data_IF_165199931449
#
_entry.id   IF_165199931449
#
_cell.length_a   1.000
_cell.length_b   1.000
_cell.length_c   1.000
_cell.angle_alpha   90.00
_cell.angle_beta   90.00
_cell.angle_gamma   90.00
#
_symmetry.space_group_name_H-M   'P 1'
#
loop_
_entity.id
_entity.type
_entity.pdbx_description
1 polymer ?
#
# COMPACT_ATOMS: atom_id res chain seq x y z
N UNK A 1 23.93 15.26 33.52
CA UNK A 1 24.04 15.91 32.81
C UNK A 1 23.48 14.41 31.69
N UNK A 2 21.60 15.05 31.47
CA UNK A 2 21.29 13.99 30.91
C UNK A 2 21.02 14.13 29.47
N UNK A 3 21.97 12.66 28.93
CA UNK A 3 22.22 12.55 27.67
C UNK A 3 20.51 12.74 27.04
N UNK A 4 19.96 13.55 26.43
CA UNK A 4 19.07 13.90 25.60
C UNK A 4 18.72 12.55 24.68
N UNK A 5 17.93 11.82 24.77
CA UNK A 5 17.21 10.40 24.08
C UNK A 5 16.20 11.56 23.11
N UNK A 6 16.35 12.34 22.20
CA UNK A 6 15.84 12.65 20.97
C UNK A 6 15.37 11.39 20.64
N UNK A 7 13.59 11.40 20.96
CA UNK A 7 13.13 9.96 20.05
C UNK A 7 12.86 10.60 18.95
N UNK A 8 14.11 9.57 18.36
CA UNK A 8 14.16 9.74 16.32
C UNK A 8 12.53 9.17 16.25
N UNK A 9 11.49 10.00 15.55
CA UNK A 9 10.40 9.21 15.12
C UNK A 9 10.82 7.97 14.35
N UNK A 10 10.39 7.22 14.28
CA UNK A 10 10.55 6.22 13.32
C UNK A 10 9.47 6.92 11.95
N UNK A 11 9.85 6.84 10.95
CA UNK A 11 8.71 7.19 9.81
C UNK A 11 8.15 6.05 9.61
N UNK A 12 6.85 5.89 10.31
CA UNK A 12 6.14 5.02 9.77
C UNK A 12 5.30 4.92 8.44
N UNK A 13 5.21 4.21 7.48
CA UNK A 13 4.74 3.69 6.29
C UNK A 13 3.35 4.45 6.19
N UNK A 14 2.94 5.38 5.17
CA UNK A 14 1.44 6.06 4.76
C UNK A 14 1.26 5.77 3.19
N UNK A 15 0.44 4.77 3.22
CA UNK A 15 -0.30 4.80 1.93
C UNK A 15 -0.93 5.85 1.48
N UNK A 16 -0.38 6.57 0.41
CA UNK A 16 -1.13 7.71 -0.64
C UNK A 16 -2.45 7.02 -0.72
N UNK A 17 -3.08 8.05 -0.99
CA UNK A 17 -4.06 8.45 -2.24
C UNK A 17 -4.15 7.35 -3.75
N UNK A 18 -2.92 7.45 -3.85
CA UNK A 18 -2.53 6.73 -5.80
C UNK A 18 -2.84 5.07 -5.11
N UNK A 19 -1.97 4.89 -3.88
CA UNK A 19 -1.69 3.10 -3.25
C UNK A 19 -3.25 2.76 -3.32
N UNK A 20 -3.78 3.83 -2.30
CA UNK A 20 -5.37 2.89 -1.83
C UNK A 20 -6.39 3.40 -2.92
N UNK A 21 -6.39 3.85 -3.67
CA UNK A 21 -6.89 4.10 -5.05
C UNK A 21 -6.96 2.76 -5.91
N UNK A 22 -5.34 2.48 -6.42
CA UNK A 22 -5.16 1.17 -7.29
C UNK A 22 -5.18 -0.36 -6.37
N UNK A 23 -5.04 -0.40 -5.19
CA UNK A 23 -5.39 -1.40 -4.38
C UNK A 23 -7.17 -1.44 -4.03
N UNK A 24 -7.94 -0.55 -4.07
CA UNK A 24 -9.25 -0.70 -3.88
C UNK A 24 -9.47 -1.17 -5.67
N UNK A 25 -9.18 -0.49 -7.00
CA UNK A 25 -9.78 -0.75 -8.21
C UNK A 25 -9.26 -2.22 -8.31
N UNK A 26 -7.98 -2.81 -7.92
CA UNK A 26 -7.32 -4.24 -8.26
C UNK A 26 -8.32 -5.43 -7.67
N UNK A 27 -8.79 -4.97 -6.25
CA UNK A 27 -9.24 -5.79 -5.13
C UNK A 27 -10.45 -6.04 -6.24
N UNK A 28 -11.48 -4.77 -6.81
CA UNK A 28 -12.62 -5.09 -7.67
C UNK A 28 -12.62 -5.86 -8.77
N UNK A 29 -11.48 -5.39 -9.13
CA UNK A 29 -11.02 -6.62 -11.06
C UNK A 29 -10.93 -8.07 -10.12
N UNK A 30 -9.95 -8.31 -9.36
CA UNK A 30 -10.08 -9.51 -8.84
C UNK A 30 -11.52 -10.21 -8.66
N UNK A 31 -11.82 -9.73 -8.05
CA UNK A 31 -13.55 -10.02 -7.76
C UNK A 31 -14.19 -10.53 -8.75
N UNK A 32 -14.29 -9.45 -9.71
CA UNK A 32 -15.25 -9.80 -10.96
C UNK A 32 -15.00 -11.28 -11.80
N UNK A 33 -13.44 -11.48 -11.68
CA UNK A 33 -13.03 -13.02 -11.98
C UNK A 33 -12.77 -13.44 -13.39
N UNK A 34 -13.45 -12.27 -14.19
CA UNK A 34 -13.17 -11.97 -15.55
C UNK A 34 -12.43 -11.68 -15.88
N UNK A 35 -10.84 -11.03 -15.72
CA UNK A 35 -10.49 -10.04 -16.31
C UNK A 35 -8.62 -10.84 -16.16
N UNK A 36 -8.35 -11.34 -17.58
CA UNK A 36 -7.18 -12.13 -17.51
C UNK A 36 -5.73 -11.71 -17.08
N UNK A 37 -5.81 -10.26 -17.05
CA UNK A 37 -4.96 -9.32 -16.07
C UNK A 37 -5.50 -7.94 -15.37
N UNK A 38 -5.69 -8.10 -14.27
CA UNK A 38 -5.72 -7.06 -13.46
C UNK A 38 -4.93 -6.45 -12.91
N UNK A 39 -3.70 -6.59 -12.69
CA UNK A 39 -2.53 -5.48 -12.75
C UNK A 39 -2.64 -4.21 -14.24
N UNK A 40 -2.75 -5.12 -15.27
CA UNK A 40 -2.61 -4.57 -16.46
C UNK A 40 -3.90 -3.08 -16.90
N UNK A 41 -4.91 -3.71 -16.56
CA UNK A 41 -6.32 -2.79 -15.95
C UNK A 41 -5.98 -2.01 -15.73
N UNK A 42 -5.76 -1.92 -14.70
CA UNK A 42 -5.62 -1.10 -13.06
C UNK A 42 -4.74 -0.42 -13.39
N UNK A 43 -3.89 -0.80 -13.86
CA UNK A 43 -2.44 0.44 -14.52
C UNK A 43 -3.07 1.01 -15.36
N UNK A 44 -3.73 0.61 -16.32
CA UNK A 44 -4.11 1.49 -17.48
C UNK A 44 -5.27 3.17 -16.99
N UNK A 45 -6.38 1.98 -15.82
CA UNK A 45 -7.04 2.94 -15.32
C UNK A 45 -6.61 4.02 -14.46
N UNK A 46 -5.37 4.01 -13.37
CA UNK A 46 -4.27 4.81 -12.46
C UNK A 46 -3.80 5.70 -13.93
N UNK A 47 -3.29 5.49 -15.09
CA UNK A 47 -2.91 5.77 -15.62
C UNK A 47 -4.07 7.45 -15.85
N UNK A 48 -5.05 6.55 -16.82
CA UNK A 48 -6.34 7.96 -17.34
C UNK A 48 -6.71 8.53 -16.46
N UNK A 49 -6.90 8.10 -14.71
CA UNK A 49 -7.68 9.22 -13.85
C UNK A 49 -6.27 10.52 -13.33
N UNK A 50 -5.35 9.78 -13.78
CA UNK A 50 -4.28 10.57 -12.78
C UNK A 50 -3.51 11.09 -14.21
N UNK A 51 -4.44 11.34 -15.17
CA UNK A 51 -3.01 11.82 -16.85
C UNK A 51 -1.66 11.24 -16.80
N UNK A 52 -1.08 10.73 -16.41
CA UNK A 52 0.30 10.23 -16.20
C UNK A 52 0.57 9.43 -17.46
N UNK A 53 2.01 9.20 -17.65
CA UNK A 53 2.59 8.65 -18.54
C UNK A 53 2.12 6.92 -18.30
N UNK A 54 1.87 5.90 -19.20
CA UNK A 54 2.11 4.39 -18.98
C UNK A 54 2.99 4.12 -18.37
N UNK A 55 4.50 4.58 -18.84
CA UNK A 55 5.23 4.38 -17.81
C UNK A 55 5.59 4.61 -16.61
N UNK A 56 5.13 5.76 -16.24
CA UNK A 56 4.97 5.76 -15.39
C UNK A 56 4.47 5.67 -14.09
N UNK A 57 3.08 5.18 -14.53
CA UNK A 57 2.33 4.52 -13.91
C UNK A 57 2.48 3.04 -13.92
N UNK A 58 3.66 2.21 -14.22
CA UNK A 58 4.10 0.61 -14.52
C UNK A 58 4.80 1.25 -12.88
N UNK A 59 5.81 1.75 -13.46
CA UNK A 59 6.61 2.35 -12.45
C UNK A 59 6.48 2.78 -10.86
N UNK A 60 5.59 3.28 -11.01
CA UNK A 60 4.79 3.54 -9.34
C UNK A 60 4.10 1.90 -9.05
N UNK A 61 3.04 1.44 -9.77
CA UNK A 61 2.32 -0.28 -9.60
C UNK A 61 3.61 -1.43 -9.44
N UNK A 62 4.33 -1.02 -9.91
CA UNK A 62 5.96 -2.15 -9.94
C UNK A 62 6.38 -1.67 -7.95
N UNK A 63 6.92 -0.75 -8.18
CA UNK A 63 7.67 0.51 -6.97
C UNK A 63 6.40 0.13 -5.72
N UNK A 64 4.91 -0.04 -6.23
CA UNK A 64 4.51 -0.54 -4.93
C UNK A 64 3.49 -1.71 -5.03
N UNK A 65 4.04 -2.68 -5.53
CA UNK A 65 3.56 -4.00 -5.35
C UNK A 65 2.84 -4.59 -4.63
N UNK A 66 3.56 -4.56 -3.58
CA UNK A 66 3.24 -5.23 -2.01
C UNK A 66 2.35 -4.53 -1.31
N UNK A 67 2.26 -3.40 -1.27
CA UNK A 67 1.35 -2.23 -0.91
C UNK A 67 0.15 -2.30 -1.09
N UNK A 68 -0.27 -2.76 -3.03
CA UNK A 68 -1.33 -2.87 -3.33
C UNK A 68 -1.83 -3.84 -2.83
N UNK A 69 -1.15 -5.18 -3.04
CA UNK A 69 -1.56 -6.23 -2.78
C UNK A 69 -2.07 -6.56 -1.38
N UNK A 70 -1.73 -6.08 -0.76
CA UNK A 70 -1.81 -6.40 1.11
C UNK A 70 -3.35 -5.50 1.38
N UNK A 71 -3.21 -3.56 0.70
CA UNK A 71 -3.99 -3.30 1.01
C UNK A 71 -5.36 -3.59 0.07
N UNK A 72 -5.01 -4.47 -0.99
CA UNK A 72 -6.36 -5.00 -1.70
C UNK A 72 -6.93 -6.05 -1.12
N UNK A 73 -5.91 -6.52 -0.56
CA UNK A 73 -6.31 -7.93 0.60
C UNK A 73 -7.08 -7.19 1.73
N UNK A 74 -6.95 -6.01 2.14
CA UNK A 74 -7.89 -5.74 3.18
C UNK A 74 -9.03 -5.41 2.33
N UNK A 75 -9.46 -4.88 1.19
CA UNK A 75 -10.70 -4.12 0.78
C UNK A 75 -11.55 -5.38 0.44
N UNK A 76 -10.78 -6.23 0.18
CA UNK A 76 -11.58 -8.36 -0.24
C UNK A 76 -12.02 -8.58 1.26
N UNK A 77 -11.81 -8.68 2.23
CA UNK A 77 -11.77 -9.21 3.69
C UNK A 77 -12.41 -8.38 4.82
N UNK A 78 -12.78 -7.00 4.54
CA UNK A 78 -13.10 -5.68 5.97
C UNK A 78 -14.60 -6.09 5.28
N UNK A 79 -15.51 -6.26 6.35
CA UNK A 79 -16.75 -5.94 6.63
C UNK A 79 -17.50 -4.64 7.20
N UNK A 80 -16.53 -3.90 7.74
CA UNK A 80 -16.35 -2.26 8.13
C UNK A 80 -15.35 -1.76 8.02
N UNK A 81 -15.78 -0.50 7.79
CA UNK A 81 -14.73 0.63 8.07
C UNK A 81 -13.82 0.37 9.07
N UNK A 82 -14.04 0.06 10.60
CA UNK A 82 -13.54 -0.62 11.53
C UNK A 82 -12.19 -1.56 11.15
N UNK A 83 -13.22 -2.42 10.83
CA UNK A 83 -12.07 -3.63 10.61
C UNK A 83 -10.92 -3.30 9.11
N UNK A 84 -11.31 -2.77 7.95
CA UNK A 84 -10.32 -1.51 7.69
C UNK A 84 -9.09 -0.80 8.27
N UNK A 85 -9.95 -0.09 9.35
CA UNK A 85 -9.03 0.69 9.61
C UNK A 85 -7.93 0.22 10.41
N UNK A 86 -8.60 -0.83 11.03
CA UNK A 86 -7.71 -1.40 12.13
C UNK A 86 -6.14 -1.91 10.94
N UNK A 87 -7.14 -2.93 9.69
CA UNK A 87 -6.18 -3.68 9.30
C UNK A 87 -5.07 -2.77 8.57
N UNK A 88 -5.11 -1.84 8.13
CA UNK A 88 -3.81 -0.46 7.90
C UNK A 88 -3.25 -0.58 8.53
N UNK A 89 -3.43 -0.19 10.29
CA UNK A 89 -2.65 -0.20 11.64
C UNK A 89 -1.82 -1.47 11.38
N UNK A 90 -1.84 -2.53 11.44
CA UNK A 90 -1.09 -3.81 11.48
C UNK A 90 -0.55 -3.88 10.09
N UNK A 91 -0.77 -3.66 9.18
CA UNK A 91 0.22 -3.98 8.34
C UNK A 91 1.14 -2.29 8.36
N UNK A 92 1.34 -1.32 8.73
CA UNK A 92 1.88 -0.60 9.15
C UNK A 92 2.85 -0.80 10.47
N UNK A 93 2.40 -1.62 11.35
CA UNK A 93 3.07 -2.23 12.22
C UNK A 93 3.74 -3.24 11.99
N UNK A 94 3.18 -3.93 11.02
CA UNK A 94 4.09 -5.44 10.72
C UNK A 94 5.73 -4.44 9.94
N UNK A 95 5.22 -3.95 8.30
CA UNK A 95 6.10 -2.97 7.77
C UNK A 95 7.21 -2.16 9.29
N UNK A 96 7.00 -1.87 9.69
CA UNK A 96 7.92 -1.15 11.01
C UNK A 96 8.80 -2.25 11.46
N UNK A 97 7.79 -3.61 11.87
CA UNK A 97 8.58 -4.39 12.65
C UNK A 97 9.76 -5.23 11.57
N UNK A 98 9.46 -5.47 9.92
CA UNK A 98 10.01 -6.14 9.38
C UNK A 98 11.04 -5.18 9.12
N UNK A 99 11.41 -3.95 9.11
CA UNK A 99 12.20 -2.73 9.02
C UNK A 99 13.42 -3.20 10.25
N UNK A 100 12.78 -2.79 11.38
CA UNK A 100 14.02 -3.43 12.63
C UNK A 100 14.08 -4.48 12.29
N UNK A 101 13.95 -5.70 11.85
CA UNK A 101 14.21 -6.68 12.10
C UNK A 101 15.46 -7.00 10.75
N UNK A 102 15.44 -5.88 9.75
CA UNK A 102 16.60 -5.91 8.68
C UNK A 102 17.20 -4.76 9.12
N UNK A 103 17.27 -4.26 10.53
CA UNK A 103 18.51 -3.47 10.73
C UNK A 103 18.44 -1.79 10.30
N UNK A 104 17.30 -1.67 9.20
CA UNK A 104 17.01 -0.49 8.21
C UNK A 104 16.70 0.54 8.64
N UNK A 105 16.17 0.32 10.50
CA UNK A 105 16.67 1.60 11.56
C UNK A 105 17.46 1.47 12.78
N UNK A 106 18.27 2.72 12.55
CA UNK A 106 19.51 2.60 13.43
C UNK A 106 18.34 3.19 14.74
N UNK A 107 18.38 2.11 15.47
CA UNK A 107 17.55 2.37 16.94
C UNK A 107 18.93 2.78 17.91
#
# INVERSE_FOLDING_TARGET
MSEDSEGREIPVKEYGKRTLNAARLYSLLRREGNVEDPWHVMVLAVCSFEQIHVRDGWEFALTNRQDIEDVAGLFERANSPEEFREGIRELKERDLRERMERGELDL
#
